data_IF_972879774692
#
_entry.id   IF_972879774692
#
_cell.length_a   1.000
_cell.length_b   1.000
_cell.length_c   1.000
_cell.angle_alpha   90.00
_cell.angle_beta   90.00
_cell.angle_gamma   90.00
#
_symmetry.space_group_name_H-M   'P 1'
#
loop_
_entity.id
_entity.type
_entity.pdbx_description
1 polymer ?
#
# COMPACT_ATOMS: atom_id res chain seq x y z
N UNK A 1 -33.29 16.38 -59.76
CA UNK A 1 -33.52 17.05 -58.53
C UNK A 1 -33.48 16.05 -57.47
N UNK A 2 -32.48 15.63 -56.85
CA UNK A 2 -32.70 14.86 -55.61
C UNK A 2 -31.19 15.31 -54.52
N UNK A 3 -32.34 15.60 -53.40
CA UNK A 3 -31.79 16.34 -52.19
C UNK A 3 -31.43 15.33 -51.42
N UNK A 4 -30.03 14.60 -51.06
CA UNK A 4 -29.86 13.85 -49.96
C UNK A 4 -29.53 14.78 -49.10
N UNK A 5 -30.13 14.66 -47.76
CA UNK A 5 -30.62 15.18 -46.61
C UNK A 5 -29.63 14.26 -45.86
N UNK A 6 -28.22 14.11 -45.76
CA UNK A 6 -27.79 13.52 -44.85
C UNK A 6 -27.49 14.24 -43.26
N UNK A 7 -28.74 13.51 -42.12
CA UNK A 7 -28.65 13.81 -40.95
C UNK A 7 -26.97 13.59 -40.33
N UNK A 8 -26.41 14.28 -40.17
CA UNK A 8 -25.33 14.49 -39.41
C UNK A 8 -26.30 14.01 -37.76
N UNK A 9 -26.22 12.89 -37.45
CA UNK A 9 -26.27 12.63 -35.57
C UNK A 9 -25.03 12.25 -35.36
N UNK A 10 -24.95 13.60 -34.14
CA UNK A 10 -23.73 13.70 -33.41
C UNK A 10 -23.85 12.69 -32.54
N UNK A 11 -22.44 11.78 -32.43
CA UNK A 11 -22.38 10.51 -31.62
C UNK A 11 -22.69 10.73 -29.98
N UNK A 12 -23.57 10.00 -29.95
CA UNK A 12 -24.00 10.00 -28.60
C UNK A 12 -22.46 9.38 -27.58
N UNK A 13 -22.47 10.46 -26.43
CA UNK A 13 -21.55 10.49 -25.54
C UNK A 13 -22.02 9.29 -24.55
N UNK A 14 -21.61 7.95 -24.57
CA UNK A 14 -21.71 7.10 -23.59
C UNK A 14 -21.03 6.99 -22.97
N UNK A 15 -20.81 8.56 -22.07
CA UNK A 15 -20.69 8.47 -20.98
C UNK A 15 -21.49 8.37 -20.04
N UNK A 16 -21.98 7.06 -19.69
CA UNK A 16 -22.59 6.68 -18.47
C UNK A 16 -22.52 7.59 -17.17
N UNK A 17 -23.45 7.69 -16.54
CA UNK A 17 -23.52 8.59 -15.56
C UNK A 17 -22.16 8.20 -14.29
N UNK A 18 -21.60 9.02 -13.77
CA UNK A 18 -20.48 8.89 -12.76
C UNK A 18 -20.79 8.08 -11.63
N UNK A 19 -20.84 6.46 -11.36
CA UNK A 19 -21.17 6.37 -10.01
C UNK A 19 -21.11 7.42 -8.95
N UNK A 20 -21.39 7.29 -8.26
CA UNK A 20 -21.57 7.86 -6.84
C UNK A 20 -20.96 7.11 -5.88
N UNK A 21 -19.84 7.84 -5.43
CA UNK A 21 -19.01 6.66 -4.52
C UNK A 21 -20.23 6.72 -3.10
N UNK A 22 -20.04 5.56 -2.75
CA UNK A 22 -20.69 5.25 -1.68
C UNK A 22 -20.25 5.69 -0.29
N UNK A 23 -21.34 6.06 1.01
CA UNK A 23 -20.66 6.50 2.33
C UNK A 23 -19.50 6.17 2.80
N UNK A 24 -19.24 4.09 2.46
CA UNK A 24 -18.29 3.44 3.08
C UNK A 24 -17.23 3.71 2.18
N UNK A 25 -17.64 4.30 1.18
CA UNK A 25 -15.89 4.30 -0.29
C UNK A 25 -14.94 5.12 0.70
N UNK A 26 -15.43 6.15 1.70
CA UNK A 26 -14.57 7.38 2.20
C UNK A 26 -14.23 7.02 3.55
N UNK A 27 -15.07 6.09 4.49
CA UNK A 27 -14.56 5.31 5.71
C UNK A 27 -13.36 4.38 5.32
N UNK A 28 -13.37 3.62 4.71
CA UNK A 28 -13.19 2.40 3.62
C UNK A 28 -11.41 2.86 3.77
N UNK A 29 -11.59 4.30 2.86
CA UNK A 29 -10.09 5.27 1.81
C UNK A 29 -9.58 5.86 3.97
N UNK A 30 -10.19 6.13 4.29
CA UNK A 30 -9.49 7.26 5.65
C UNK A 30 -8.66 5.93 6.95
N UNK A 31 -9.42 4.96 6.96
CA UNK A 31 -9.05 3.58 7.71
C UNK A 31 -7.65 3.49 7.15
N UNK A 32 -7.63 2.86 5.66
CA UNK A 32 -6.77 2.70 4.98
C UNK A 32 -5.17 3.79 5.20
N UNK A 33 -5.61 5.18 5.08
CA UNK A 33 -5.02 6.08 5.07
C UNK A 33 -3.77 5.81 6.69
N UNK A 34 -5.06 5.57 7.55
CA UNK A 34 -4.50 5.83 9.04
C UNK A 34 -3.74 4.81 8.99
N UNK A 35 -4.07 3.67 8.37
CA UNK A 35 -2.85 2.65 8.60
C UNK A 35 -1.89 2.37 7.95
N UNK A 36 -1.72 3.10 6.78
CA UNK A 36 -0.64 3.49 6.15
C UNK A 36 0.68 4.16 6.77
N UNK A 37 0.02 5.33 7.34
CA UNK A 37 0.30 6.30 8.15
C UNK A 37 0.66 5.95 9.48
N UNK A 38 0.41 4.67 10.47
CA UNK A 38 0.91 4.40 11.36
C UNK A 38 2.24 3.98 10.81
N UNK A 39 2.35 3.03 9.84
CA UNK A 39 3.34 2.15 9.80
C UNK A 39 4.36 3.11 8.54
N UNK A 40 3.95 4.03 8.34
CA UNK A 40 5.30 5.46 8.14
C UNK A 40 5.94 5.97 9.54
N UNK A 41 4.90 6.12 10.68
CA UNK A 41 5.33 6.28 11.83
C UNK A 41 6.34 5.33 12.69
N UNK A 42 5.63 4.44 12.48
CA UNK A 42 6.76 2.98 12.14
C UNK A 42 7.73 2.95 12.10
N UNK A 43 8.07 3.05 10.48
CA UNK A 43 9.10 3.43 9.97
C UNK A 43 10.37 4.23 10.31
N UNK A 44 9.74 5.20 10.49
CA UNK A 44 10.64 6.79 11.00
C UNK A 44 11.21 6.60 12.33
N UNK A 45 10.24 5.73 13.78
CA UNK A 45 11.03 5.51 14.49
C UNK A 45 11.97 4.47 14.53
N UNK A 46 11.61 3.76 13.71
CA UNK A 46 12.84 2.18 13.88
C UNK A 46 14.16 2.85 13.01
N UNK A 47 13.79 3.54 11.91
CA UNK A 47 15.10 4.28 10.97
C UNK A 47 16.01 5.17 12.05
N UNK A 48 15.24 5.48 12.56
CA UNK A 48 15.85 6.51 13.61
C UNK A 48 16.22 6.12 14.87
N UNK A 49 16.01 5.15 15.22
CA UNK A 49 16.05 4.53 16.39
C UNK A 49 17.55 4.81 17.31
N UNK A 50 17.77 4.84 17.94
CA UNK A 50 19.45 4.59 18.83
C UNK A 50 19.24 3.06 19.60
N UNK A 51 20.80 2.84 18.54
CA UNK A 51 20.86 1.29 18.51
C UNK A 51 21.38 1.05 19.82
N UNK A 52 22.34 2.06 20.74
CA UNK A 52 22.65 1.63 21.94
C UNK A 52 21.97 1.50 22.83
N UNK A 53 20.91 2.66 23.01
CA UNK A 53 19.61 2.58 24.01
C UNK A 53 18.76 1.18 23.27
N UNK A 54 18.68 0.84 22.09
CA UNK A 54 17.68 -0.14 21.70
C UNK A 54 18.39 -1.77 22.25
N UNK A 55 19.61 -1.41 22.31
CA UNK A 55 20.56 -2.76 22.81
C UNK A 55 20.28 -3.42 24.18
N UNK A 56 20.16 -2.26 25.23
CA UNK A 56 20.21 -2.41 26.04
C UNK A 56 18.34 -3.36 26.81
N UNK A 57 17.45 -3.05 25.73
CA UNK A 57 16.13 -3.39 26.16
C UNK A 57 15.67 -4.40 24.90
N UNK A 58 16.22 -4.25 23.74
CA UNK A 58 16.28 -5.49 22.60
C UNK A 58 17.51 -5.43 22.00
N UNK A 59 18.26 -6.54 22.27
CA UNK A 59 19.79 -6.46 22.05
C UNK A 59 19.40 -7.28 20.37
N UNK A 60 18.70 -8.01 20.37
CA UNK A 60 18.17 -8.69 18.97
C UNK A 60 18.19 -7.96 17.91
N UNK A 61 17.23 -7.17 18.53
CA UNK A 61 16.35 -6.14 17.12
C UNK A 61 17.74 -5.02 17.02
N UNK A 62 18.50 -4.42 18.14
CA UNK A 62 19.20 -3.74 17.60
C UNK A 62 20.39 -3.99 16.97
N UNK A 63 21.03 -5.35 16.95
CA UNK A 63 21.71 -6.66 16.55
C UNK A 63 21.02 -6.60 14.60
N UNK A 64 19.59 -6.78 14.54
CA UNK A 64 18.70 -7.23 12.79
C UNK A 64 18.91 -5.65 12.43
N UNK A 65 18.46 -4.47 12.71
CA UNK A 65 18.58 -3.02 12.44
C UNK A 65 20.18 -2.52 12.11
N UNK A 66 20.78 -3.03 12.81
CA UNK A 66 22.38 -2.82 12.70
C UNK A 66 22.91 -3.12 11.49
N UNK A 67 22.63 -4.66 10.84
CA UNK A 67 23.12 -5.69 9.87
C UNK A 67 22.10 -5.09 9.14
N UNK A 68 21.57 -4.65 8.77
CA UNK A 68 20.05 -3.97 7.62
C UNK A 68 20.55 -3.33 6.95
N UNK A 69 20.87 -3.87 5.28
CA UNK A 69 21.43 -3.12 4.11
C UNK A 69 20.43 -2.16 3.93
N UNK A 70 21.37 -1.28 3.09
CA UNK A 70 20.08 -0.06 2.93
C UNK A 70 19.04 0.00 2.09
N UNK A 71 19.12 -1.05 1.03
CA UNK A 71 18.55 -1.29 0.10
C UNK A 71 17.19 -2.03 0.64
N UNK A 72 17.36 -2.74 2.25
CA UNK A 72 16.01 -3.20 2.68
C UNK A 72 15.41 -2.55 3.24
N UNK A 73 16.09 -0.65 3.49
CA UNK A 73 15.89 -0.01 4.23
C UNK A 73 14.74 1.02 3.32
N UNK A 74 15.67 1.24 1.98
CA UNK A 74 14.82 1.61 0.76
C UNK A 74 13.60 1.00 0.66
N UNK A 75 13.48 -0.49 0.37
CA UNK A 75 12.28 -1.25 -0.29
C UNK A 75 11.30 -0.79 1.16
N UNK A 76 11.57 -0.79 2.74
CA UNK A 76 10.59 -0.50 3.16
C UNK A 76 9.73 0.87 3.07
N UNK A 77 11.07 1.51 3.15
CA UNK A 77 10.24 3.29 2.91
C UNK A 77 9.42 3.03 1.70
N UNK A 78 9.73 2.68 0.48
CA UNK A 78 8.95 2.58 -1.08
C UNK A 78 7.89 2.02 -0.47
N UNK A 79 7.40 0.82 0.45
CA UNK A 79 6.07 -0.07 0.40
C UNK A 79 5.44 0.95 1.20
N UNK A 80 5.82 1.79 2.03
CA UNK A 80 5.17 2.75 3.04
C UNK A 80 4.96 4.06 2.03
N UNK A 81 5.77 4.62 1.64
CA UNK A 81 5.33 5.59 0.80
C UNK A 81 4.31 5.39 -0.45
N UNK A 82 4.37 4.75 -1.00
CA UNK A 82 3.49 3.75 -1.95
C UNK A 82 2.01 3.14 -1.56
N UNK A 83 2.02 2.89 -0.80
CA UNK A 83 0.88 2.55 0.60
C UNK A 83 0.14 3.75 0.59
N UNK A 84 1.13 4.40 1.39
CA UNK A 84 0.15 5.94 1.80
C UNK A 84 -0.08 6.86 0.84
N UNK A 85 0.65 6.67 -0.44
CA UNK A 85 -0.18 7.35 -1.64
C UNK A 85 -1.50 7.37 -2.17
N UNK A 86 -1.18 5.69 -2.32
CA UNK A 86 -2.20 4.60 -2.90
C UNK A 86 -3.50 5.10 -2.12
N UNK A 87 -3.77 5.28 -0.57
CA UNK A 87 -4.96 5.46 0.11
C UNK A 87 -5.25 7.26 -0.59
N UNK A 88 -4.02 8.01 0.04
CA UNK A 88 -4.29 9.32 -0.98
C UNK A 88 -4.71 9.46 -2.09
N UNK A 89 -4.58 8.81 -3.10
CA UNK A 89 -5.05 8.59 -4.97
C UNK A 89 -6.68 7.58 -4.50
N UNK A 90 -6.26 6.98 -3.65
CA UNK A 90 -7.94 6.26 -3.49
C UNK A 90 -9.27 7.39 -3.15
N UNK A 91 -8.61 8.11 -2.22
CA UNK A 91 -9.63 9.14 -1.37
C UNK A 91 -9.54 10.13 -2.38
N UNK A 92 -8.83 10.59 -3.17
CA UNK A 92 -8.61 11.49 -4.91
C UNK A 92 -9.59 11.11 -5.69
N UNK A 93 -10.27 9.43 -5.55
CA UNK A 93 -10.40 8.79 -6.68
C UNK A 93 -9.70 8.44 -8.58
N UNK A 94 -8.30 8.70 -8.24
CA UNK A 94 -7.30 8.60 -9.19
C UNK A 94 -7.21 7.46 -9.30
N UNK A 95 -7.07 6.46 -10.19
CA UNK A 95 -6.77 4.83 -11.26
C UNK A 95 -5.57 4.82 -10.20
N UNK A 96 -4.71 6.11 -10.00
CA UNK A 96 -3.48 5.65 -9.79
C UNK A 96 -2.64 4.52 -8.52
N UNK A 97 -4.11 4.38 -7.46
CA UNK A 97 -4.34 4.05 -6.21
C UNK A 97 -4.01 2.60 -6.38
N UNK A 98 -4.38 2.11 -7.61
CA UNK A 98 -4.06 0.65 -7.54
C UNK A 98 -3.02 -0.11 -7.93
N UNK A 99 -2.43 0.73 -8.82
CA UNK A 99 -0.98 0.58 -8.96
C UNK A 99 0.29 1.03 -7.66
N UNK A 100 0.15 1.85 -7.09
CA UNK A 100 0.82 2.44 -5.85
C UNK A 100 0.48 0.95 -4.73
N UNK A 101 -0.78 0.92 -4.95
CA UNK A 101 -0.96 -0.72 -3.75
C UNK A 101 -0.30 -1.40 -3.73
N UNK A 102 -0.06 -2.08 -5.71
CA UNK A 102 0.55 -3.34 -5.93
C UNK A 102 1.94 -2.76 -5.83
N UNK A 103 2.67 -1.81 -5.83
CA UNK A 103 3.80 -1.10 -5.36
C UNK A 103 4.56 -2.05 -3.66
N UNK A 104 3.01 -1.30 -3.05
CA UNK A 104 3.86 -1.65 -1.49
C UNK A 104 3.92 -2.66 -1.40
N UNK A 105 2.73 -3.75 -1.71
CA UNK A 105 2.60 -4.98 -1.71
C UNK A 105 4.53 -5.49 -2.39
N UNK A 106 4.70 -5.26 -3.33
CA UNK A 106 6.18 -6.00 -3.79
C UNK A 106 7.23 -5.52 -2.44
N UNK A 107 6.98 -3.85 -2.50
CA UNK A 107 8.06 -3.77 -0.83
C UNK A 107 7.92 -4.25 0.07
N UNK A 108 6.78 -4.65 0.81
CA UNK A 108 6.22 -5.52 1.92
C UNK A 108 7.25 -7.06 1.70
N UNK A 109 6.69 -7.42 0.47
CA UNK A 109 7.20 -8.51 0.61
C UNK A 109 8.86 -8.75 0.43
N UNK A 110 9.49 -7.65 -0.48
CA UNK A 110 11.20 -8.00 -0.38
C UNK A 110 11.54 -7.50 0.99
N UNK A 111 11.00 -6.76 1.83
CA UNK A 111 11.46 -6.04 3.18
C UNK A 111 11.20 -7.68 4.09
N UNK A 112 10.15 -7.93 4.22
CA UNK A 112 10.06 -9.18 5.28
C UNK A 112 10.58 -10.65 4.63
N UNK A 113 10.72 -10.68 3.04
CA UNK A 113 11.27 -11.79 2.40
C UNK A 113 12.91 -12.07 2.93
N UNK A 114 13.74 -10.06 3.24
CA UNK A 114 14.98 -10.44 3.54
C UNK A 114 14.80 -10.72 5.08
N UNK A 115 13.85 -10.04 5.88
CA UNK A 115 13.80 -10.95 7.00
C UNK A 115 13.59 -12.18 8.07
N UNK A 116 12.92 -13.07 6.94
CA UNK A 116 12.75 -14.56 7.33
C UNK A 116 14.38 -15.35 6.44
N UNK A 117 14.49 -15.18 5.37
CA UNK A 117 15.39 -15.43 5.11
C UNK A 117 16.86 -15.39 5.35
N UNK A 118 17.27 -14.01 5.85
CA UNK A 118 18.69 -13.65 6.34
C UNK A 118 18.67 -13.36 7.07
N UNK A 119 17.54 -13.77 7.94
CA UNK A 119 17.87 -13.39 9.64
C UNK A 119 17.04 -14.52 10.61
N UNK A 120 17.91 -14.89 11.37
CA UNK A 120 17.38 -15.96 12.15
C UNK A 120 16.33 -15.42 13.18
N UNK A 121 15.21 -14.69 12.74
CA UNK A 121 14.18 -14.14 13.80
C UNK A 121 13.03 -15.29 14.29
N UNK A 122 12.88 -16.11 13.14
CA UNK A 122 12.17 -17.38 13.49
C UNK A 122 11.94 -18.03 14.46
N UNK A 123 14.34 -18.30 14.63
CA UNK A 123 14.45 -19.56 15.31
C UNK A 123 14.53 -18.52 17.09
N UNK A 124 14.76 -17.14 16.78
CA UNK A 124 14.90 -16.33 17.98
C UNK A 124 13.54 -16.01 18.74
N UNK A 125 13.12 -15.62 17.73
CA UNK A 125 10.81 -15.07 18.66
C UNK A 125 10.18 -16.03 18.22
N UNK A 126 10.24 -17.19 17.68
CA UNK A 126 9.38 -17.79 17.09
C UNK A 126 8.35 -17.71 16.29
N UNK A 127 7.48 -18.37 15.65
CA UNK A 127 6.29 -18.18 15.18
C UNK A 127 5.56 -17.24 14.98
N UNK A 128 5.46 -16.97 16.02
CA UNK A 128 4.66 -15.78 16.56
C UNK A 128 5.27 -14.19 16.02
N UNK A 129 6.68 -14.27 15.39
CA UNK A 129 7.15 -13.08 14.94
C UNK A 129 6.66 -12.66 13.54
N UNK A 130 5.84 -14.11 12.64
CA UNK A 130 5.40 -13.79 11.53
C UNK A 130 3.82 -13.54 11.28
N UNK A 131 3.43 -13.66 12.27
CA UNK A 131 1.73 -13.14 12.73
C UNK A 131 1.97 -11.55 12.20
N UNK A 132 2.57 -10.96 12.79
CA UNK A 132 2.12 -9.37 12.85
C UNK A 132 2.78 -8.60 10.80
N UNK A 133 4.14 -9.37 10.45
CA UNK A 133 4.27 -9.17 8.71
C UNK A 133 3.04 -10.01 7.78
N UNK A 134 2.50 -11.31 8.27
CA UNK A 134 1.25 -11.57 7.86
C UNK A 134 0.43 -10.40 7.54
N UNK A 135 -0.53 -10.19 8.65
CA UNK A 135 -1.35 -9.47 8.79
C UNK A 135 -1.03 -8.02 8.01
N UNK A 136 0.00 -7.90 8.18
CA UNK A 136 0.54 -6.58 7.29
C UNK A 136 0.41 -6.85 5.87
N UNK A 137 0.37 -8.10 5.12
CA UNK A 137 0.58 -8.43 3.82
C UNK A 137 -0.80 -8.69 3.13
N UNK A 138 -1.49 -9.29 4.91
CA UNK A 138 -3.28 -9.62 4.51
C UNK A 138 -4.33 -7.66 3.74
N UNK A 139 -3.02 -7.10 4.73
CA UNK A 139 -3.87 -5.92 4.63
C UNK A 139 -3.72 -5.05 3.38
N UNK A 140 -2.23 -5.34 3.01
CA UNK A 140 -1.27 -5.19 1.87
C UNK A 140 -2.59 -5.50 0.76
N UNK A 141 -2.61 -6.54 0.57
CA UNK A 141 -3.16 -7.59 -0.82
C UNK A 141 -5.17 -7.07 -0.46
N UNK A 142 -5.23 -6.88 0.31
CA UNK A 142 -7.07 -5.93 0.50
C UNK A 142 -7.15 -4.65 0.00
N UNK A 143 -6.15 -3.96 -0.06
CA UNK A 143 -6.12 -2.68 -0.27
C UNK A 143 -5.97 -2.65 -1.82
N UNK A 144 -4.65 -3.57 -2.23
CA UNK A 144 -4.73 -3.09 -4.15
C UNK A 144 -5.85 -4.07 -4.49
N UNK A 145 -6.67 -5.01 -3.81
CA UNK A 145 -8.24 -5.73 -4.49
C UNK A 145 -8.79 -4.92 -4.23
N UNK A 146 -9.20 -4.14 -3.32
CA UNK A 146 -10.53 -3.18 -2.97
C UNK A 146 -10.22 -2.04 -3.83
N UNK A 147 -8.93 -1.43 -4.19
CA UNK A 147 -8.65 -0.49 -5.51
C UNK A 147 -9.00 -0.80 -6.91
N UNK A 148 -8.30 -1.88 -7.50
CA UNK A 148 -8.38 -2.69 -8.46
C UNK A 148 -10.07 -2.89 -8.43
N UNK A 149 -10.95 -2.99 -7.54
CA UNK A 149 -12.35 -3.12 -7.53
C UNK A 149 -12.88 -2.06 -8.04
N UNK A 150 -12.74 -0.63 -7.30
CA UNK A 150 -12.98 0.65 -7.77
C UNK A 150 -12.48 0.91 -8.81
N UNK A 151 -11.96 0.51 -9.27
CA UNK A 151 -11.34 1.10 -10.80
C UNK A 151 -12.22 -0.02 -11.71
N UNK A 152 -12.33 -1.02 -11.68
CA UNK A 152 -13.35 -2.07 -12.48
C UNK A 152 -14.51 -1.14 -12.50
N UNK A 153 -15.57 -0.77 -11.27
CA UNK A 153 -16.43 -0.11 -11.08
C UNK A 153 -16.73 1.54 -11.58
N UNK A 154 -15.65 1.63 -12.60
CA UNK A 154 -15.12 3.21 -12.92
C UNK A 154 -15.24 4.56 -11.64
N UNK A 155 -14.84 3.73 -10.42
CA UNK A 155 -15.00 5.04 -9.29
C UNK A 155 -13.87 6.06 -9.48
N UNK A 156 -12.81 5.28 -9.71
CA UNK A 156 -11.60 5.45 -9.87
C UNK A 156 -11.34 6.59 -11.09
N UNK A 157 -10.59 7.20 -11.60
CA UNK A 157 -10.50 7.66 -12.61
C UNK A 157 -8.78 7.97 -13.11
#
# INVERSE_FOLDING_TARGET
MIRTSGADRPAADNGGPAMTAPRSFRAIGIILLLWNLMGAIAFILQYSADLDQLAKTDPYTARIFAAMPVWVWAAYAIALGAGSLGAIMLLLRKAAAAPLFLISIVGVIVQFGYSFIHTDLLAVKGFTAAIFPAVILVIAIFQWRYASTQLAKRILR
#
